data_IF_244886521170
#
_entry.id   IF_244886521170
#
_cell.length_a   1.000
_cell.length_b   1.000
_cell.length_c   1.000
_cell.angle_alpha   90.00
_cell.angle_beta   90.00
_cell.angle_gamma   90.00
#
_symmetry.space_group_name_H-M   'P 1'
#
loop_
_entity.id
_entity.type
_entity.pdbx_description
1 polymer ?
#
# COMPACT_ATOMS: atom_id res chain seq x y z
N UNK A 1 -26.10 -8.17 -24.97
CA UNK A 1 -25.71 -6.66 -24.39
C UNK A 1 -25.46 -6.62 -22.86
N UNK A 2 -24.62 -7.11 -22.22
CA UNK A 2 -24.45 -7.06 -21.02
C UNK A 2 -22.80 -6.76 -20.41
N UNK A 3 -21.73 -6.84 -21.78
CA UNK A 3 -20.63 -6.15 -21.72
C UNK A 3 -20.21 -4.26 -21.04
N UNK A 4 -21.15 -3.73 -21.64
CA UNK A 4 -20.85 -2.53 -21.27
C UNK A 4 -21.49 -1.78 -20.11
N UNK A 5 -21.80 -2.49 -19.15
CA UNK A 5 -22.43 -2.29 -18.11
C UNK A 5 -21.27 -2.83 -17.08
N UNK A 6 -20.54 -4.22 -17.22
CA UNK A 6 -19.17 -4.38 -16.73
C UNK A 6 -18.71 -3.72 -16.80
N UNK A 7 -17.59 -2.83 -18.20
CA UNK A 7 -16.84 -2.24 -17.89
C UNK A 7 -17.04 -0.89 -17.66
N UNK A 8 -18.02 -0.05 -17.53
CA UNK A 8 -18.16 1.22 -16.86
C UNK A 8 -18.49 1.28 -15.08
N UNK A 9 -18.60 0.26 -14.95
CA UNK A 9 -18.55 -0.22 -13.36
C UNK A 9 -17.00 -0.50 -12.94
N UNK A 10 -15.85 -1.22 -13.54
CA UNK A 10 -14.79 -1.30 -13.75
C UNK A 10 -13.80 -0.03 -13.57
N UNK A 11 -14.06 0.75 -14.68
CA UNK A 11 -13.23 1.93 -14.64
C UNK A 11 -13.92 2.98 -13.81
N UNK A 12 -15.01 3.31 -13.32
CA UNK A 12 -15.69 4.03 -12.41
C UNK A 12 -14.96 3.55 -10.75
N UNK A 13 -15.34 2.22 -10.55
CA UNK A 13 -14.34 1.49 -9.33
C UNK A 13 -12.62 2.05 -9.40
N UNK A 14 -12.32 1.96 -10.17
CA UNK A 14 -10.66 2.58 -10.38
C UNK A 14 -10.54 3.97 -10.43
N UNK A 15 -11.25 5.24 -10.85
CA UNK A 15 -11.13 6.28 -10.83
C UNK A 15 -11.34 6.59 -9.36
N UNK A 16 -11.82 5.65 -8.39
CA UNK A 16 -12.50 6.63 -7.01
C UNK A 16 -11.38 5.72 -6.25
N UNK A 17 -10.46 4.98 -6.80
CA UNK A 17 -9.48 4.04 -5.64
C UNK A 17 -8.25 4.28 -5.68
N UNK A 18 -7.80 4.47 -7.09
CA UNK A 18 -6.44 5.31 -7.70
C UNK A 18 -6.01 6.51 -6.37
N UNK A 19 -6.52 7.53 -6.59
CA UNK A 19 -6.46 9.06 -5.80
C UNK A 19 -6.43 8.12 -4.22
N UNK A 20 -6.73 7.08 -3.74
CA UNK A 20 -6.46 6.84 -2.46
C UNK A 20 -5.41 5.91 -2.06
N UNK A 21 -5.08 5.33 -3.34
CA UNK A 21 -3.73 4.37 -3.21
C UNK A 21 -2.37 5.22 -3.10
N UNK A 22 -2.88 6.38 -4.06
CA UNK A 22 -1.38 7.47 -3.82
C UNK A 22 -1.92 8.22 -2.95
N UNK A 23 -3.13 8.39 -2.10
CA UNK A 23 -2.65 9.12 -0.86
C UNK A 23 -2.59 7.92 0.08
N UNK A 24 -2.37 7.33 0.13
CA UNK A 24 -2.05 6.02 0.92
C UNK A 24 -0.35 6.37 0.69
N UNK A 25 0.04 6.09 -0.89
CA UNK A 25 1.26 6.00 -1.30
C UNK A 25 2.58 7.40 -0.56
N UNK A 26 1.58 8.54 -0.70
CA UNK A 26 2.28 9.35 0.02
C UNK A 26 2.57 9.70 1.67
N UNK A 27 1.75 9.06 2.14
CA UNK A 27 1.49 9.34 3.88
C UNK A 27 2.30 7.56 3.83
N UNK A 28 2.65 6.65 3.34
CA UNK A 28 3.78 5.85 3.80
C UNK A 28 4.92 6.42 3.42
N UNK A 29 5.11 6.73 2.31
CA UNK A 29 6.65 7.53 1.93
C UNK A 29 7.09 8.52 2.94
N UNK A 30 6.00 9.19 3.40
CA UNK A 30 6.11 10.20 4.66
C UNK A 30 6.81 9.70 6.25
N UNK A 31 5.73 8.82 6.73
CA UNK A 31 5.95 7.96 7.45
C UNK A 31 7.37 6.94 7.22
N UNK A 32 7.59 6.42 5.90
CA UNK A 32 9.09 6.03 6.22
C UNK A 32 10.08 6.62 6.43
N UNK A 33 10.03 8.30 6.09
CA UNK A 33 10.76 8.76 5.79
C UNK A 33 11.78 9.53 7.58
N UNK A 34 10.34 9.49 8.81
CA UNK A 34 10.02 10.02 9.58
C UNK A 34 10.56 8.66 10.79
N UNK A 35 10.64 7.47 10.65
CA UNK A 35 11.27 5.54 11.19
C UNK A 35 12.57 6.53 11.46
N UNK A 36 13.89 7.15 11.09
CA UNK A 36 14.38 7.40 11.91
C UNK A 36 14.93 8.63 12.64
N UNK A 37 13.66 9.27 12.84
CA UNK A 37 13.65 10.63 13.66
C UNK A 37 12.17 10.70 14.58
N UNK A 38 10.99 10.49 14.32
CA UNK A 38 10.03 9.59 15.45
C UNK A 38 9.62 8.29 14.89
N UNK A 39 9.90 7.54 15.50
CA UNK A 39 9.66 5.65 15.36
C UNK A 39 8.60 5.60 15.35
N UNK A 40 7.80 6.18 17.01
CA UNK A 40 6.42 6.07 16.73
C UNK A 40 5.31 6.28 16.39
N UNK A 41 5.69 7.94 15.83
CA UNK A 41 4.69 8.47 14.61
C UNK A 41 4.52 8.13 13.53
N UNK A 42 5.94 7.20 12.87
CA UNK A 42 5.95 6.72 11.64
C UNK A 42 5.13 5.56 11.94
N UNK A 43 5.43 4.70 12.56
CA UNK A 43 4.51 3.60 13.36
C UNK A 43 2.91 3.58 13.29
N UNK A 44 2.74 4.31 13.94
CA UNK A 44 1.11 5.08 14.21
C UNK A 44 0.48 4.95 13.17
N UNK A 45 1.61 5.68 12.00
CA UNK A 45 1.13 6.34 10.35
C UNK A 45 0.84 5.33 9.44
N UNK A 46 1.99 4.48 9.92
CA UNK A 46 2.07 2.91 8.73
C UNK A 46 1.20 1.74 9.26
N UNK A 47 0.50 1.91 10.46
CA UNK A 47 -0.84 1.50 11.29
C UNK A 47 -2.27 1.52 10.17
N UNK A 48 -2.08 2.83 10.02
CA UNK A 48 -3.55 3.61 9.28
C UNK A 48 -3.04 3.31 8.24
N UNK A 49 -2.15 3.68 7.31
CA UNK A 49 -1.69 2.94 5.82
C UNK A 49 -2.00 1.75 6.07
N UNK A 50 -1.93 1.00 6.69
CA UNK A 50 -2.10 -0.76 6.63
C UNK A 50 -3.71 -0.89 6.63
N UNK A 51 -4.49 -0.19 7.27
CA UNK A 51 -5.22 -0.41 7.05
C UNK A 51 -6.07 0.02 6.42
N UNK A 52 -5.68 0.77 5.50
CA UNK A 52 -6.55 1.19 4.10
C UNK A 52 -6.24 0.44 2.86
N UNK A 53 -4.74 0.15 2.97
CA UNK A 53 -4.37 -1.17 2.17
C UNK A 53 -5.12 -1.95 2.01
N UNK A 54 -5.51 -2.60 3.31
CA UNK A 54 -6.24 -3.94 3.72
C UNK A 54 -7.83 -3.94 3.33
N UNK A 55 -8.18 -2.27 3.64
CA UNK A 55 -9.53 -1.96 2.84
C UNK A 55 -9.58 -1.87 1.48
N UNK A 56 -8.70 -1.68 0.70
CA UNK A 56 -8.62 -1.90 -0.35
C UNK A 56 -8.19 -2.47 -0.81
N UNK A 57 -7.84 -3.81 -0.55
CA UNK A 57 -7.34 -4.94 -1.15
C UNK A 57 -8.54 -6.03 -1.17
N UNK A 58 -9.79 -5.27 -0.43
CA UNK A 58 -10.96 -5.72 -0.31
C UNK A 58 -11.81 -6.23 -1.74
N UNK A 59 -10.99 -5.29 -2.75
CA UNK A 59 -12.08 -4.53 -3.61
C UNK A 59 -12.54 -6.21 -4.76
N UNK A 60 -13.71 -5.70 -5.28
CA UNK A 60 -13.89 -6.74 -6.34
C UNK A 60 -13.91 -5.79 -7.80
N UNK A 61 -12.83 -6.32 -8.52
CA UNK A 61 -12.87 -5.72 -10.18
C UNK A 61 -13.37 -6.79 -10.66
N UNK A 62 -13.98 -6.12 -11.80
CA UNK A 62 -15.01 -7.02 -12.73
C UNK A 62 -14.37 -8.18 -13.26
N UNK A 63 -13.22 -8.37 -13.84
CA UNK A 63 -12.31 -9.35 -14.42
C UNK A 63 -11.81 -10.27 -13.07
N UNK A 64 -11.80 -11.23 -13.18
CA UNK A 64 -10.94 -12.25 -12.07
C UNK A 64 -9.79 -12.32 -12.44
N UNK A 65 -9.09 -11.90 -13.93
CA UNK A 65 -7.74 -11.55 -14.01
C UNK A 65 -6.90 -10.42 -13.11
N UNK A 66 -8.13 -9.17 -13.53
CA UNK A 66 -7.29 -8.09 -13.22
C UNK A 66 -7.77 -7.82 -11.65
N UNK A 67 -8.76 -8.35 -10.96
CA UNK A 67 -9.12 -8.49 -9.38
C UNK A 67 -8.00 -9.36 -8.77
N UNK A 68 -7.61 -10.42 -9.40
CA UNK A 68 -6.26 -11.06 -8.93
C UNK A 68 -4.80 -10.44 -8.99
N UNK A 69 -4.43 -9.87 -10.06
CA UNK A 69 -3.47 -8.98 -9.95
C UNK A 69 -3.85 -7.55 -8.87
N UNK A 70 -4.99 -6.70 -9.07
CA UNK A 70 -4.84 -6.39 -8.07
C UNK A 70 -4.60 -6.67 -6.49
N UNK A 71 -5.60 -7.70 -6.12
CA UNK A 71 -5.26 -8.17 -5.14
C UNK A 71 -3.72 -8.75 -4.79
N UNK A 72 -3.42 -9.22 -5.50
CA UNK A 72 -1.82 -9.61 -5.69
C UNK A 72 -0.92 -8.16 -4.86
N UNK A 73 -1.29 -7.28 -5.80
CA UNK A 73 -0.38 -6.03 -5.77
C UNK A 73 -0.68 -5.54 -4.13
N UNK A 74 -2.10 -5.34 -4.01
CA UNK A 74 -2.33 -4.84 -2.20
C UNK A 74 -2.22 -5.67 -1.06
N UNK A 75 -1.91 -7.30 -1.42
CA UNK A 75 -1.15 -8.31 -0.42
C UNK A 75 0.15 -8.24 -0.29
N UNK A 76 0.56 -7.18 -1.49
CA UNK A 76 2.26 -7.34 -1.68
C UNK A 76 2.47 -5.77 -0.59
N UNK A 77 1.78 -5.05 -1.27
CA UNK A 77 2.25 -3.37 -0.06
C UNK A 77 1.76 -3.53 1.31
N UNK A 78 0.83 -4.56 1.58
CA UNK A 78 0.40 -4.60 3.21
C UNK A 78 1.47 -5.38 3.82
N UNK A 79 2.10 -6.40 3.12
CA UNK A 79 3.77 -6.97 3.59
C UNK A 79 4.72 -6.01 3.68
N UNK A 80 4.96 -5.10 2.96
CA UNK A 80 5.79 -4.35 2.93
C UNK A 80 5.68 -3.17 4.00
N UNK A 81 4.63 -2.82 4.40
CA UNK A 81 4.04 -1.90 5.28
C UNK A 81 4.47 -2.54 6.65
N UNK A 82 4.04 -4.07 6.94
CA UNK A 82 4.00 -4.68 7.78
C UNK A 82 5.64 -4.93 8.46
N UNK A 83 6.25 -4.79 7.10
CA UNK A 83 7.82 -4.97 7.66
C UNK A 83 8.58 -3.75 8.09
N UNK A 84 7.76 -2.23 7.69
CA UNK A 84 7.84 -1.19 8.02
C UNK A 84 7.76 -0.48 8.90
N UNK A 85 6.70 -1.69 9.80
CA UNK A 85 6.20 -1.23 11.00
C UNK A 85 7.23 -2.20 12.04
N UNK A 86 7.48 -3.60 11.89
CA UNK A 86 8.72 -4.34 12.57
C UNK A 86 9.98 -3.25 12.58
N UNK A 87 10.25 -2.27 12.05
CA UNK A 87 11.38 -1.58 11.43
C UNK A 87 11.73 -0.34 12.68
N UNK A 88 9.98 0.01 12.37
CA UNK A 88 9.60 1.07 13.14
C UNK A 88 9.80 1.00 14.49
N UNK A 89 9.11 -0.26 15.49
CA UNK A 89 9.11 -0.88 16.58
C UNK A 89 10.45 -1.50 17.09
N UNK A 90 11.34 -2.11 16.17
CA UNK A 90 12.39 -2.16 16.24
C UNK A 90 13.60 -1.11 16.95
N UNK A 91 13.46 -0.13 16.33
CA UNK A 91 13.88 1.32 16.77
C UNK A 91 13.68 1.54 18.11
N UNK A 92 12.17 1.38 17.90
CA UNK A 92 11.20 1.80 19.00
C UNK A 92 11.73 0.85 21.14
N UNK A 93 12.18 -0.18 20.46
CA UNK A 93 13.20 -1.16 21.42
C UNK A 93 14.61 -0.50 21.52
N UNK A 94 15.24 0.92 20.81
CA UNK A 94 16.41 1.15 21.18
C UNK A 94 17.61 0.23 19.97
N UNK A 95 17.02 -0.31 19.41
CA UNK A 95 17.92 -1.02 18.21
C UNK A 95 17.98 0.22 16.62
N UNK A 96 19.42 0.33 16.36
CA UNK A 96 19.95 1.02 15.30
C UNK A 96 18.94 0.56 14.08
N UNK A 97 18.25 1.73 13.57
CA UNK A 97 18.00 1.79 12.41
C UNK A 97 18.63 1.08 11.04
N UNK A 98 17.90 0.20 10.23
CA UNK A 98 18.51 -0.45 9.33
C UNK A 98 17.99 0.08 8.05
N UNK A 99 18.45 1.42 7.52
CA UNK A 99 18.00 2.26 6.61
C UNK A 99 18.11 1.20 5.28
N UNK A 100 18.91 0.21 5.06
CA UNK A 100 18.90 -1.08 4.13
C UNK A 100 17.65 -1.63 4.07
N UNK A 101 17.32 -2.24 4.71
CA UNK A 101 16.07 -2.98 5.21
C UNK A 101 14.95 -1.88 4.67
N UNK A 102 14.89 -0.63 5.52
CA UNK A 102 13.76 0.47 5.27
C UNK A 102 13.91 0.73 3.25
N UNK A 103 14.75 1.00 2.93
CA UNK A 103 14.45 1.47 1.24
C UNK A 103 14.31 0.44 0.54
N UNK A 104 14.73 -0.98 0.74
CA UNK A 104 14.26 -2.35 0.27
C UNK A 104 13.27 -2.27 0.56
N UNK A 105 12.05 -2.03 1.52
CA UNK A 105 10.71 -2.17 2.06
C UNK A 105 10.04 -1.34 1.35
N UNK A 106 10.26 0.18 1.12
CA UNK A 106 9.72 0.72 0.58
C UNK A 106 9.87 1.09 -0.75
N UNK A 107 10.78 0.60 -1.52
CA UNK A 107 11.08 -0.01 -2.96
C UNK A 107 9.77 -1.07 -3.50
N UNK A 108 9.68 -1.91 -2.70
CA UNK A 108 8.64 -2.86 -2.59
C UNK A 108 7.72 -2.57 -2.36
N UNK A 109 7.28 -1.32 -1.42
CA UNK A 109 5.89 -0.98 -1.32
C UNK A 109 5.85 0.05 -2.43
N UNK A 110 6.41 1.02 -3.03
CA UNK A 110 6.29 1.54 -4.38
C UNK A 110 5.92 0.55 -5.58
N UNK A 111 6.78 -0.11 -5.71
CA UNK A 111 6.13 -1.42 -6.94
C UNK A 111 4.92 -1.68 -7.07
N UNK A 112 4.63 -2.59 -5.59
CA UNK A 112 3.45 -2.80 -5.24
C UNK A 112 2.46 -1.81 -5.58
N UNK A 113 2.33 -0.47 -5.08
CA UNK A 113 1.25 0.46 -5.14
C UNK A 113 1.25 0.70 -7.13
N UNK A 114 2.22 1.09 -7.75
CA UNK A 114 2.17 1.04 -9.07
C UNK A 114 1.50 0.13 -9.57
N UNK A 115 2.00 -1.27 -9.38
CA UNK A 115 1.13 -2.40 -10.32
C UNK A 115 -0.25 -2.45 -9.94
N UNK A 116 -0.85 -2.01 -8.45
CA UNK A 116 -2.20 -1.84 -8.19
C UNK A 116 -2.52 -0.94 -8.96
N UNK A 117 -2.03 0.46 -9.26
CA UNK A 117 -2.79 1.53 -9.97
C UNK A 117 -3.32 1.39 -11.84
N UNK A 118 -1.31 0.32 -11.99
CA UNK A 118 -1.69 -0.11 -13.58
C UNK A 118 -2.37 -1.11 -14.04
N UNK A 119 -3.24 -1.44 -12.95
CA UNK A 119 -4.39 -2.73 -12.59
C UNK A 119 -6.09 -1.82 -13.56
N UNK A 120 -5.91 -0.16 -13.43
CA UNK A 120 -6.97 -0.16 -12.92
C UNK A 120 -7.91 0.53 -14.56
#
# INVERSE_FOLDING_TARGET
MAEVTTDQAAAAACSIITPAIKQVASDVQNAVADIPIDATAAEKNLQAAKVLLDAGGMQILVDDATNTKYNAAMSAASTAVDGLIEQAQAIQAGQAPDTTRIDELDTQLETALSDATAVC
#
